data_IF_809721017228
#
_entry.id   IF_809721017228
#
_cell.length_a   1.000
_cell.length_b   1.000
_cell.length_c   1.000
_cell.angle_alpha   90.00
_cell.angle_beta   90.00
_cell.angle_gamma   90.00
#
_symmetry.space_group_name_H-M   'P 1'
#
loop_
_entity.id
_entity.type
_entity.pdbx_description
1 polymer ?
#
# COMPACT_ATOMS: atom_id res chain seq x y z
N UNK A 1 -0.13 13.53 -13.87
CA UNK A 1 -1.28 13.87 -13.51
C UNK A 1 -2.50 12.29 -13.39
N UNK A 2 -3.23 12.54 -12.58
CA UNK A 2 -4.20 11.52 -12.21
C UNK A 2 -5.51 11.26 -13.27
N UNK A 3 -5.57 10.58 -13.77
CA UNK A 3 -6.55 9.74 -15.12
C UNK A 3 -7.82 9.72 -14.32
N UNK A 4 -8.51 10.44 -14.41
CA UNK A 4 -10.05 10.73 -14.12
C UNK A 4 -10.89 9.29 -13.88
N UNK A 5 -10.15 8.86 -14.77
CA UNK A 5 -11.31 6.88 -14.96
C UNK A 5 -10.44 6.25 -13.46
N UNK A 6 -9.42 6.35 -13.46
CA UNK A 6 -8.65 5.50 -12.48
C UNK A 6 -8.94 5.43 -11.35
N UNK A 7 -10.23 6.30 -11.00
CA UNK A 7 -11.27 6.53 -9.63
C UNK A 7 -10.15 6.84 -8.10
N UNK A 8 -8.49 7.20 -8.47
CA UNK A 8 -8.28 8.13 -7.46
C UNK A 8 -8.19 9.88 -7.72
N UNK A 9 -7.76 10.12 -6.53
CA UNK A 9 -7.33 11.18 -7.03
C UNK A 9 -6.23 11.82 -5.90
N UNK A 10 -5.18 13.11 -6.61
CA UNK A 10 -3.87 13.08 -6.11
C UNK A 10 -4.13 14.32 -5.27
N UNK A 11 -3.95 14.00 -3.80
CA UNK A 11 -3.67 15.01 -2.73
C UNK A 11 -2.95 16.57 -3.36
N UNK A 12 -3.20 17.54 -2.73
CA UNK A 12 -2.46 18.59 -3.10
C UNK A 12 -0.99 18.45 -2.89
N UNK A 13 -0.53 17.74 -1.86
CA UNK A 13 0.61 17.39 -1.42
C UNK A 13 1.17 16.32 -0.93
N UNK A 14 2.57 15.94 -0.94
CA UNK A 14 2.88 14.64 -0.45
C UNK A 14 2.90 14.75 1.27
N UNK A 15 2.19 13.84 2.15
CA UNK A 15 2.55 14.16 3.35
C UNK A 15 3.51 13.18 3.98
N UNK A 16 4.29 13.96 4.45
CA UNK A 16 5.46 13.30 4.84
C UNK A 16 5.97 13.63 6.71
N UNK A 17 5.57 12.85 7.26
CA UNK A 17 5.44 13.38 8.95
C UNK A 17 6.59 14.31 9.40
N UNK A 18 6.62 15.37 9.98
CA UNK A 18 7.74 16.02 10.32
C UNK A 18 8.54 17.11 9.52
N UNK A 19 7.65 17.23 7.89
CA UNK A 19 8.10 18.02 6.69
C UNK A 19 7.33 18.48 6.17
N UNK A 20 6.24 18.08 6.11
CA UNK A 20 5.37 18.26 5.16
C UNK A 20 3.90 18.62 6.25
N UNK A 21 3.13 19.75 6.10
CA UNK A 21 1.71 19.40 6.37
C UNK A 21 0.55 18.20 6.01
N UNK A 22 -0.03 18.01 7.55
CA UNK A 22 -0.70 16.78 6.94
C UNK A 22 -1.79 17.51 6.44
N UNK A 23 -3.00 16.27 5.60
CA UNK A 23 -3.98 16.69 4.82
C UNK A 23 -5.28 16.71 6.16
N UNK A 24 -6.32 17.74 5.63
CA UNK A 24 -7.79 16.95 6.59
C UNK A 24 -8.32 15.73 6.76
N UNK A 25 -8.48 15.91 8.03
CA UNK A 25 -8.88 14.61 8.52
C UNK A 25 -9.82 13.62 7.35
N UNK A 26 -10.74 14.29 6.86
CA UNK A 26 -12.09 13.68 6.27
C UNK A 26 -11.34 13.46 4.23
N UNK A 27 -10.20 13.81 4.09
CA UNK A 27 -9.70 14.47 2.44
C UNK A 27 -10.06 12.93 1.91
N UNK A 28 -9.37 11.97 2.48
CA UNK A 28 -9.61 10.90 2.23
C UNK A 28 -11.05 9.91 2.51
N UNK A 29 -12.26 10.24 3.17
CA UNK A 29 -13.54 9.84 3.36
C UNK A 29 -14.02 9.30 1.99
N UNK A 30 -14.14 10.25 1.08
CA UNK A 30 -14.94 9.45 -0.60
C UNK A 30 -14.46 8.05 -0.61
N UNK A 31 -12.92 7.89 -0.89
CA UNK A 31 -11.98 7.36 -0.98
C UNK A 31 -12.26 5.89 0.16
N UNK A 32 -12.17 5.63 0.87
CA UNK A 32 -12.50 4.93 1.86
C UNK A 32 -13.70 4.45 1.92
N UNK A 33 -14.30 5.14 1.74
CA UNK A 33 -16.21 4.68 1.42
C UNK A 33 -16.76 3.93 0.78
N UNK A 34 -15.37 3.85 -0.23
CA UNK A 34 -15.82 2.78 -1.46
C UNK A 34 -15.54 1.42 -0.99
N UNK A 35 -15.09 0.77 0.44
CA UNK A 35 -15.21 -0.27 0.89
C UNK A 35 -16.23 -0.36 1.82
N UNK A 36 -16.56 -1.19 1.91
CA UNK A 36 -17.70 -1.22 3.14
C UNK A 36 -18.14 -2.72 3.32
N UNK A 37 -18.46 -2.99 4.81
CA UNK A 37 -18.64 -4.33 5.74
C UNK A 37 -18.93 -5.31 4.27
N UNK A 38 -20.12 -4.96 3.24
CA UNK A 38 -20.74 -5.90 2.17
C UNK A 38 -19.96 -6.07 1.41
N UNK A 39 -18.81 -5.50 1.18
CA UNK A 39 -17.88 -5.30 -0.31
C UNK A 39 -17.37 -6.98 0.13
N UNK A 40 -17.37 -7.80 -1.15
CA UNK A 40 -17.09 -9.03 -1.43
C UNK A 40 -15.80 -9.08 -1.52
N UNK A 41 -14.81 -9.88 -0.64
CA UNK A 41 -13.63 -10.07 -0.68
C UNK A 41 -13.03 -10.33 -2.57
N UNK A 42 -13.85 -10.93 -3.43
CA UNK A 42 -13.93 -10.70 -4.87
C UNK A 42 -13.72 -9.76 -5.59
N UNK A 43 -14.25 -8.72 -5.19
CA UNK A 43 -14.65 -7.64 -5.82
C UNK A 43 -13.52 -6.43 -4.66
N UNK A 44 -12.85 -6.39 -3.72
CA UNK A 44 -12.02 -5.85 -3.14
C UNK A 44 -11.24 -5.08 -3.95
N UNK A 45 -10.62 -5.59 -5.30
CA UNK A 45 -9.57 -5.20 -6.06
C UNK A 45 -10.13 -4.02 -7.24
N UNK A 46 -11.17 -4.24 -6.95
CA UNK A 46 -11.30 -3.19 -8.40
C UNK A 46 -12.26 -1.98 -7.23
N UNK A 47 -12.59 -1.91 -6.16
CA UNK A 47 -12.82 -0.76 -5.62
C UNK A 47 -11.96 0.90 -5.70
N UNK A 48 -12.34 2.04 -5.32
CA UNK A 48 -11.57 3.35 -5.59
C UNK A 48 -10.33 2.94 -4.44
N UNK A 49 -10.66 2.42 -3.43
CA UNK A 49 -9.98 2.62 -2.00
C UNK A 49 -8.57 1.72 -2.55
N UNK A 50 -8.28 0.35 -3.24
CA UNK A 50 -7.19 -0.64 -3.48
C UNK A 50 -7.09 0.31 -4.68
N UNK A 51 -7.79 0.81 -5.77
CA UNK A 51 -6.82 1.25 -7.43
C UNK A 51 -6.25 2.71 -6.99
N UNK A 52 -6.97 3.28 -6.13
CA UNK A 52 -6.05 4.58 -5.68
C UNK A 52 -5.13 4.16 -4.67
N UNK A 53 -5.05 3.18 -3.45
CA UNK A 53 -3.69 2.87 -2.97
C UNK A 53 -2.63 2.33 -3.76
N UNK A 54 -3.13 1.69 -5.07
CA UNK A 54 -1.89 1.25 -5.68
C UNK A 54 -1.22 2.36 -6.51
N UNK A 55 -2.34 3.57 -7.29
CA UNK A 55 -1.66 4.43 -7.83
C UNK A 55 -0.73 5.35 -6.36
N UNK A 56 -1.21 5.64 -5.56
CA UNK A 56 -0.35 6.39 -4.35
C UNK A 56 0.72 5.59 -4.44
N UNK A 57 0.95 4.21 -3.74
CA UNK A 57 2.16 3.69 -4.00
C UNK A 57 3.05 3.37 -5.35
N UNK A 58 2.77 3.91 -6.38
CA UNK A 58 3.47 4.18 -7.44
C UNK A 58 3.81 5.45 -7.64
N UNK A 59 3.24 6.29 -7.26
CA UNK A 59 3.02 8.25 -7.22
C UNK A 59 3.78 8.76 -6.50
N UNK A 60 4.30 7.80 -5.02
CA UNK A 60 4.89 8.35 -4.06
C UNK A 60 4.48 8.97 -3.08
N UNK A 61 3.16 8.96 -2.97
CA UNK A 61 2.41 9.16 -1.70
C UNK A 61 1.94 7.88 -0.95
N UNK A 62 2.94 7.52 0.32
CA UNK A 62 3.18 6.71 0.99
C UNK A 62 2.46 6.72 1.93
N UNK A 63 2.60 7.67 2.40
CA UNK A 63 1.24 8.03 3.86
C UNK A 63 0.01 7.77 3.00
N UNK A 64 -0.19 8.47 2.28
CA UNK A 64 -2.00 8.33 1.70
C UNK A 64 -2.10 7.29 1.29
N UNK A 65 -1.07 6.49 0.46
CA UNK A 65 -1.44 4.46 0.25
C UNK A 65 -1.77 4.10 1.44
N UNK A 66 -1.29 4.17 2.92
CA UNK A 66 -1.09 3.05 3.61
C UNK A 66 -2.85 3.26 4.25
N UNK A 67 -2.88 5.29 4.50
CA UNK A 67 -4.14 5.57 4.67
C UNK A 67 -5.62 5.00 4.11
N UNK A 68 -5.36 4.83 2.99
CA UNK A 68 -6.78 4.47 2.16
C UNK A 68 -6.65 2.61 2.07
N UNK A 69 -5.55 1.85 2.04
CA UNK A 69 -5.63 0.75 1.95
C UNK A 69 -5.79 -0.07 3.38
N UNK A 70 -5.79 0.61 4.08
CA UNK A 70 -6.28 0.20 5.57
C UNK A 70 -8.01 -0.08 5.90
N UNK A 71 -8.49 0.86 4.38
CA UNK A 71 -10.20 0.33 4.66
C UNK A 71 -10.29 -0.75 4.01
N UNK A 72 -9.53 -1.11 3.14
CA UNK A 72 -9.19 -2.37 2.09
C UNK A 72 -8.81 -3.40 3.09
N UNK A 73 -8.05 -3.41 4.12
CA UNK A 73 -7.28 -4.19 4.61
C UNK A 73 -8.59 -4.80 5.79
N UNK A 74 -9.39 -4.11 6.48
CA UNK A 74 -10.34 -3.63 7.67
C UNK A 74 -11.26 -4.73 6.97
N UNK A 75 -11.32 -5.12 5.60
CA UNK A 75 -12.66 -6.04 5.00
C UNK A 75 -11.82 -7.48 4.48
N UNK A 76 -10.69 -7.58 4.75
CA UNK A 76 -10.29 -8.93 4.31
C UNK A 76 -10.79 -9.73 5.04
N UNK A 77 -10.93 -10.95 5.29
CA UNK A 77 -11.12 -12.24 5.97
C UNK A 77 -9.84 -11.90 6.68
N UNK A 78 -9.87 -12.62 8.29
CA UNK A 78 -8.92 -12.83 8.99
C UNK A 78 -7.92 -13.81 8.36
N UNK A 79 -6.66 -14.31 8.78
CA UNK A 79 -6.17 -15.08 8.18
C UNK A 79 -5.88 -15.61 6.28
N UNK A 80 -6.59 -14.28 6.23
CA UNK A 80 -6.51 -14.51 4.22
C UNK A 80 -5.10 -14.56 3.54
N UNK A 81 -4.99 -15.10 2.34
CA UNK A 81 -3.89 -14.39 2.06
C UNK A 81 -3.87 -13.01 1.12
N UNK A 82 -5.31 -12.61 0.91
CA UNK A 82 -5.97 -11.33 0.74
C UNK A 82 -5.17 -10.23 1.98
N UNK A 83 -5.60 -10.53 2.56
CA UNK A 83 -4.72 -9.63 4.06
C UNK A 83 -3.51 -9.93 4.45
N UNK A 84 -2.91 -10.67 3.72
CA UNK A 84 -1.49 -10.98 3.64
C UNK A 84 -0.93 -9.62 2.79
N UNK A 85 -1.60 -10.24 1.61
CA UNK A 85 -1.46 -8.95 0.28
C UNK A 85 -1.52 -7.79 0.61
N UNK A 86 -2.36 -7.33 1.24
CA UNK A 86 -2.83 -6.01 1.44
C UNK A 86 -1.69 -5.21 2.91
N UNK A 87 -1.46 -6.14 3.26
CA UNK A 87 -0.11 -5.61 4.78
C UNK A 87 0.80 -5.72 3.78
N UNK A 88 1.41 -6.31 3.28
CA UNK A 88 2.34 -6.50 2.23
C UNK A 88 2.69 -4.99 1.57
N UNK A 89 1.47 -4.17 1.11
CA UNK A 89 1.51 -3.48 0.27
C UNK A 89 1.86 -1.90 1.46
N UNK A 90 0.76 -2.30 2.14
CA UNK A 90 1.09 -0.95 3.29
C UNK A 90 2.46 -0.85 3.70
N UNK A 91 2.90 -1.94 4.21
CA UNK A 91 4.15 -2.12 4.73
C UNK A 91 4.96 -1.64 3.99
N UNK A 92 4.93 -1.60 2.71
CA UNK A 92 5.66 -1.68 1.09
C UNK A 92 6.16 -0.31 1.28
N UNK A 93 4.68 0.48 1.61
CA UNK A 93 4.51 1.74 1.51
C UNK A 93 5.26 2.79 2.57
N UNK A 94 5.27 2.00 3.92
CA UNK A 94 6.02 2.76 5.08
C UNK A 94 6.83 2.26 5.17
N UNK A 95 7.34 1.43 4.13
CA UNK A 95 9.33 1.46 4.34
C UNK A 95 9.68 2.48 3.30
N UNK A 96 8.87 2.93 2.16
CA UNK A 96 9.13 4.04 1.46
C UNK A 96 9.06 5.20 1.95
N UNK A 97 8.05 5.91 2.91
CA UNK A 97 7.74 6.73 3.90
C UNK A 97 9.21 7.16 4.65
N UNK A 98 9.52 5.63 5.48
CA UNK A 98 10.79 5.95 6.60
C UNK A 98 11.89 6.28 5.41
N UNK A 99 12.17 5.49 4.39
CA UNK A 99 13.43 6.47 3.67
C UNK A 99 12.92 8.26 3.45
N UNK A 100 12.08 8.36 2.97
CA UNK A 100 11.47 10.27 3.11
C UNK A 100 11.60 11.04 4.08
N UNK A 101 11.66 10.44 5.33
CA UNK A 101 11.60 10.79 6.81
C UNK A 101 13.48 10.61 7.14
N UNK A 102 13.93 10.01 6.39
CA UNK A 102 15.69 9.94 7.01
C UNK A 102 15.58 8.70 7.95
N UNK A 103 15.00 7.62 7.80
CA UNK A 103 14.94 6.89 8.91
C UNK A 103 15.54 5.22 7.96
N UNK A 104 16.50 4.67 7.44
CA UNK A 104 16.63 4.10 6.52
C UNK A 104 16.71 2.62 7.73
N UNK A 105 16.94 2.56 8.99
CA UNK A 105 16.81 1.15 9.49
C UNK A 105 15.53 1.10 9.93
N UNK A 106 14.68 1.74 10.10
CA UNK A 106 13.13 1.90 10.06
C UNK A 106 12.63 1.02 8.80
N UNK A 107 13.13 1.48 7.53
CA UNK A 107 12.52 0.99 6.45
C UNK A 107 13.35 -0.38 6.62
N UNK A 108 14.64 -0.44 6.68
CA UNK A 108 15.23 -2.32 6.75
C UNK A 108 13.96 -2.76 7.66
N UNK A 109 13.75 -2.88 8.34
CA UNK A 109 12.57 -3.41 9.49
C UNK A 109 11.44 -3.68 8.47
N UNK A 110 11.11 -3.23 8.03
CA UNK A 110 9.73 -3.14 7.19
C UNK A 110 9.61 -3.72 5.70
N UNK A 111 10.95 -3.83 5.54
CA UNK A 111 11.09 -4.67 4.15
C UNK A 111 10.74 -6.12 4.60
N UNK A 112 12.14 -6.51 5.97
CA UNK A 112 11.60 -7.66 6.74
C UNK A 112 10.22 -8.00 6.45
N UNK A 113 9.43 -7.32 6.93
CA UNK A 113 7.89 -7.77 7.48
C UNK A 113 7.65 -7.88 6.12
N UNK A 114 7.49 -6.97 5.00
CA UNK A 114 6.99 -7.53 3.73
C UNK A 114 7.34 -8.77 3.23
N UNK A 115 8.54 -8.90 2.93
CA UNK A 115 9.00 -10.36 2.90
C UNK A 115 8.42 -11.31 3.72
N UNK A 116 7.89 -10.88 4.56
CA UNK A 116 7.37 -12.58 5.32
C UNK A 116 5.83 -12.56 5.16
N UNK A 117 5.17 -11.30 4.77
CA UNK A 117 4.08 -11.04 4.28
C UNK A 117 4.06 -12.34 3.03
N UNK A 118 4.91 -11.91 2.13
CA UNK A 118 4.52 -12.26 0.78
C UNK A 118 4.88 -13.92 0.93
N UNK A 119 5.84 -14.51 1.65
CA UNK A 119 6.08 -15.79 1.73
C UNK A 119 4.38 -15.87 2.46
N UNK A 120 4.03 -15.59 3.34
CA UNK A 120 2.46 -15.92 3.27
C UNK A 120 1.60 -16.05 2.53
N UNK A 121 1.80 -15.77 1.09
CA UNK A 121 1.02 -15.85 0.11
C UNK A 121 1.16 -17.05 -1.03
N UNK A 122 2.21 -17.83 -0.63
CA UNK A 122 3.07 -18.89 -1.53
C UNK A 122 1.98 -19.69 -1.21
N UNK A 123 1.59 -20.90 -1.95
CA UNK A 123 2.39 -21.27 -3.36
C UNK A 123 1.94 -19.86 -4.17
N UNK A 124 2.73 -19.37 -5.37
CA UNK A 124 2.25 -18.18 -6.65
C UNK A 124 0.99 -18.22 -6.55
N UNK A 125 0.57 -17.13 -6.64
CA UNK A 125 -1.39 -17.36 -6.97
C UNK A 125 -1.50 -15.47 -7.30
N UNK A 126 -2.24 -15.34 -8.44
CA UNK A 126 -2.93 -14.12 -8.90
C UNK A 126 -3.69 -13.65 -7.01
N UNK A 127 -3.54 -12.55 -6.45
CA UNK A 127 -4.13 -12.09 -4.93
C UNK A 127 -4.45 -10.77 -5.27
N UNK A 128 -5.92 -10.49 -5.20
CA UNK A 128 -6.41 -8.79 -5.65
C UNK A 128 -5.76 -8.46 -7.27
N UNK A 129 -5.79 -9.16 -7.89
CA UNK A 129 -5.41 -9.13 -9.30
C UNK A 129 -3.45 -8.69 -9.72
N UNK A 130 -2.90 -9.06 -8.16
CA UNK A 130 -1.54 -8.77 -7.93
C UNK A 130 -0.82 -10.03 -8.04
N UNK A 131 0.38 -10.59 -9.14
CA UNK A 131 1.23 -11.40 -9.08
C UNK A 131 2.62 -11.19 -7.53
N UNK A 132 2.48 -11.98 -7.05
CA UNK A 132 3.58 -11.84 -5.99
C UNK A 132 4.44 -11.52 -5.81
N UNK A 133 5.40 -12.20 -7.53
CA UNK A 133 6.16 -11.80 -7.86
C UNK A 133 6.61 -10.41 -8.70
N UNK A 134 5.50 -9.85 -8.75
CA UNK A 134 5.61 -8.42 -9.18
C UNK A 134 5.50 -7.01 -7.71
N UNK A 135 5.20 -7.80 -6.71
CA UNK A 135 5.28 -6.94 -5.14
C UNK A 135 6.65 -7.23 -4.84
N UNK A 136 7.13 -8.21 -5.30
CA UNK A 136 8.22 -8.81 -4.70
C UNK A 136 9.40 -7.74 -5.13
N UNK A 137 9.11 -7.70 -6.91
CA UNK A 137 10.39 -6.45 -7.50
C UNK A 137 10.19 -5.56 -6.86
N UNK A 138 8.64 -5.14 -6.70
CA UNK A 138 8.80 -3.43 -5.32
C UNK A 138 9.45 -3.74 -4.30
N UNK A 139 9.53 -4.84 -3.44
CA UNK A 139 10.21 -4.98 -1.94
C UNK A 139 11.66 -4.64 -2.64
N UNK A 140 12.00 -5.55 -3.71
CA UNK A 140 13.78 -5.98 -4.21
C UNK A 140 14.09 -4.51 -4.24
N UNK A 141 13.25 -3.18 -5.10
CA UNK A 141 13.86 -1.88 -5.55
C UNK A 141 13.46 -1.07 -4.24
N UNK A 142 13.02 -1.41 -3.34
CA UNK A 142 13.78 -0.31 -2.42
C UNK A 142 14.80 -0.88 -1.45
N UNK A 143 15.08 -2.45 -1.74
CA UNK A 143 15.94 -2.85 -0.96
C UNK A 143 17.42 -2.50 -1.97
N UNK A 144 17.55 -2.26 -2.86
CA UNK A 144 18.38 -1.47 -3.72
C UNK A 144 18.35 -0.04 -3.43
N UNK A 145 17.89 0.75 -2.58
CA UNK A 145 17.63 1.91 -2.56
C UNK A 145 18.32 1.97 -1.29
N UNK A 146 18.33 0.89 -0.22
CA UNK A 146 18.77 1.05 1.20
C UNK A 146 20.01 0.19 1.20
N UNK A 147 20.64 -0.28 -0.32
CA UNK A 147 22.00 -0.68 -0.64
C UNK A 147 21.86 -2.65 -0.07
N UNK A 148 20.92 -2.90 0.09
CA UNK A 148 20.56 -4.18 0.70
C UNK A 148 20.93 -5.38 -0.29
N UNK A 149 21.87 -6.14 -0.24
CA UNK A 149 21.64 -7.57 -1.07
C UNK A 149 20.27 -8.07 -1.68
N UNK A 150 19.98 -8.29 -2.70
CA UNK A 150 18.71 -8.62 -3.08
C UNK A 150 18.69 -10.36 -2.71
#
# INVERSE_FOLDING_TARGET
MIDPDSGGRLPPHVYIPGQTPRHPENWFDAIKDSVTPDTKVEDLHQTDAFKTGLLYLKGGYFWECHEVLEAVWMQTPPASVEREMVQSLIQLANARLKILMGRPDAARRLCVMVDEHLQRCMPPQPILGLATEEVRGWLNAVRRELGQAI
#
